data_IF_507971890689
#
_entry.id   IF_507971890689
#
_cell.length_a   1.000
_cell.length_b   1.000
_cell.length_c   1.000
_cell.angle_alpha   90.00
_cell.angle_beta   90.00
_cell.angle_gamma   90.00
#
_symmetry.space_group_name_H-M   'P 1'
#
loop_
_entity.id
_entity.type
_entity.pdbx_description
1 polymer ?
#
# COMPACT_ATOMS: atom_id res chain seq x y z
N UNK A 1 23.31 0.76 -24.87
CA UNK A 1 22.35 -0.52 -24.50
C UNK A 1 21.38 0.27 -23.25
N UNK A 2 20.23 0.19 -23.47
CA UNK A 2 18.93 1.13 -22.61
C UNK A 2 18.78 0.04 -22.11
N UNK A 3 19.28 0.33 -20.41
CA UNK A 3 18.56 -0.29 -19.37
C UNK A 3 16.97 0.13 -19.33
N UNK A 4 16.14 0.03 -19.65
CA UNK A 4 14.82 -0.25 -19.34
C UNK A 4 14.66 -0.44 -17.19
N UNK A 5 15.14 0.26 -17.09
CA UNK A 5 14.50 -0.05 -15.42
C UNK A 5 13.08 0.45 -15.57
N UNK A 6 11.99 -0.31 -15.81
CA UNK A 6 10.65 -0.29 -15.53
C UNK A 6 10.70 -0.37 -13.93
N UNK A 7 10.38 1.18 -13.61
CA UNK A 7 10.39 1.52 -11.96
C UNK A 7 9.79 -0.09 -11.63
N UNK A 8 9.72 -0.25 -10.52
CA UNK A 8 8.69 -1.05 -9.62
C UNK A 8 7.47 -1.01 -9.54
N UNK A 9 7.27 0.56 -9.79
CA UNK A 9 5.90 0.99 -9.63
C UNK A 9 5.74 0.64 -10.95
N UNK A 10 5.57 0.68 -12.19
CA UNK A 10 5.12 0.30 -13.34
C UNK A 10 3.97 -1.07 -12.96
N UNK A 11 4.01 -2.03 -12.31
CA UNK A 11 3.66 -3.11 -12.81
C UNK A 11 2.39 -3.21 -11.99
N UNK A 12 2.26 -1.89 -10.98
CA UNK A 12 0.80 -2.03 -10.57
C UNK A 12 -0.29 -1.14 -10.75
N UNK A 13 -1.05 -1.55 -11.03
CA UNK A 13 -2.36 -0.28 -11.55
C UNK A 13 -2.55 0.39 -11.31
N UNK A 14 -2.62 2.07 -12.28
CA UNK A 14 -2.90 3.24 -11.89
C UNK A 14 -4.30 3.49 -11.90
N UNK A 15 -5.06 1.91 -11.83
CA UNK A 15 -7.03 1.98 -11.80
C UNK A 15 -7.35 2.74 -10.37
N UNK A 16 -8.14 3.47 -9.79
CA UNK A 16 -8.44 4.05 -8.57
C UNK A 16 -9.33 3.65 -8.22
N UNK A 17 -9.43 2.78 -6.80
CA UNK A 17 -10.96 2.48 -6.51
C UNK A 17 -10.93 2.99 -5.23
N UNK A 18 -12.53 3.15 -4.79
CA UNK A 18 -12.70 3.91 -3.56
C UNK A 18 -12.65 2.87 -2.87
N UNK A 19 -11.75 3.22 -1.69
CA UNK A 19 -11.62 1.99 -0.62
C UNK A 19 -11.73 2.53 0.97
N UNK A 20 -12.65 1.88 1.41
CA UNK A 20 -13.72 2.34 3.19
C UNK A 20 -11.88 1.83 3.80
N UNK A 21 -12.22 3.27 4.60
CA UNK A 21 -11.27 3.43 6.00
C UNK A 21 -11.28 1.98 6.90
N UNK A 22 -12.67 1.93 7.29
CA UNK A 22 -12.63 0.60 7.70
C UNK A 22 -12.44 -0.78 7.09
N UNK A 23 -11.94 -1.21 5.86
CA UNK A 23 -11.44 -1.60 5.04
C UNK A 23 -10.14 -1.97 5.06
N UNK A 24 -9.66 -0.30 4.72
CA UNK A 24 -7.99 -0.35 4.78
C UNK A 24 -7.04 -0.63 5.94
N UNK A 25 -7.76 -0.06 7.23
CA UNK A 25 -7.61 -0.70 8.85
C UNK A 25 -7.33 -2.48 8.92
N UNK A 26 -8.75 -2.88 7.87
CA UNK A 26 -8.56 -4.02 8.09
C UNK A 26 -7.27 -5.37 7.44
N UNK A 27 -7.54 -4.55 5.93
CA UNK A 27 -6.10 -5.14 5.18
C UNK A 27 -4.62 -4.62 6.21
N UNK A 28 -4.55 -3.86 6.36
CA UNK A 28 -3.09 -3.37 7.77
C UNK A 28 -2.94 -3.76 8.88
N UNK A 29 -4.42 -4.45 9.48
CA UNK A 29 -4.29 -5.22 10.39
C UNK A 29 -4.03 -6.63 10.52
N UNK A 30 -4.82 -7.19 9.11
CA UNK A 30 -4.64 -8.53 8.73
C UNK A 30 -3.23 -8.71 8.26
N UNK A 31 -2.59 -7.73 7.82
CA UNK A 31 -1.08 -8.02 7.63
C UNK A 31 0.04 -8.24 9.29
N UNK A 32 -1.24 -7.86 10.62
CA UNK A 32 -0.55 -7.42 11.52
C UNK A 32 -0.07 -8.93 12.33
N UNK A 33 0.12 -10.06 11.74
CA UNK A 33 1.18 -11.07 12.16
C UNK A 33 2.65 -11.26 12.63
N UNK A 34 3.10 -9.96 11.66
CA UNK A 34 4.70 -9.57 11.69
C UNK A 34 4.51 -7.63 11.89
N UNK A 35 3.67 -7.12 11.60
CA UNK A 35 3.54 -5.43 11.92
C UNK A 35 3.49 -5.41 13.16
N UNK A 36 4.48 -4.23 14.05
CA UNK A 36 3.97 -3.48 15.58
C UNK A 36 2.87 -3.01 15.19
N UNK A 37 1.92 -2.59 16.01
CA UNK A 37 0.90 -1.56 16.54
C UNK A 37 1.06 -0.14 15.63
N UNK A 38 2.57 0.04 16.01
CA UNK A 38 2.91 1.78 15.37
C UNK A 38 3.32 1.58 14.04
N UNK A 39 4.19 0.44 13.36
CA UNK A 39 3.74 0.43 11.77
C UNK A 39 2.40 -0.18 11.29
N UNK A 40 1.57 -0.78 12.03
CA UNK A 40 -0.04 -0.60 11.03
C UNK A 40 -0.62 0.97 11.40
N UNK A 41 -0.54 1.63 12.50
CA UNK A 41 -0.73 2.98 12.60
C UNK A 41 -0.05 3.86 11.82
N UNK A 42 1.32 3.82 11.32
CA UNK A 42 1.81 4.74 10.40
C UNK A 42 1.58 4.11 8.81
N UNK A 43 1.15 3.29 8.83
CA UNK A 43 0.63 2.49 7.21
C UNK A 43 -0.77 3.18 7.28
N UNK A 44 -1.10 3.04 7.81
CA UNK A 44 -2.89 3.22 7.88
C UNK A 44 -3.22 4.83 7.71
N UNK A 45 -2.35 5.74 8.30
CA UNK A 45 -2.26 7.51 8.65
C UNK A 45 -1.40 7.83 6.97
N UNK A 46 -0.72 7.10 6.46
CA UNK A 46 -0.15 7.63 5.25
C UNK A 46 -0.48 6.74 4.00
N UNK A 47 -1.77 6.05 4.05
CA UNK A 47 -2.76 5.45 3.16
C UNK A 47 -3.51 6.29 3.12
N UNK A 48 -4.23 6.85 4.44
CA UNK A 48 -5.48 7.95 4.58
C UNK A 48 -5.10 9.01 4.29
N UNK A 49 -3.95 9.96 4.29
CA UNK A 49 -3.51 11.05 3.77
C UNK A 49 -3.11 10.65 2.26
N UNK A 50 -2.43 9.65 1.69
CA UNK A 50 -2.64 9.39 0.00
C UNK A 50 -3.82 9.36 -0.38
N UNK A 51 -5.14 8.35 0.35
CA UNK A 51 -6.38 8.78 -0.23
C UNK A 51 -6.92 9.90 -0.48
N UNK A 52 -7.49 11.11 1.03
CA UNK A 52 -7.45 12.24 0.72
C UNK A 52 -6.75 13.08 -0.51
N UNK A 53 -5.82 12.92 -0.86
CA UNK A 53 -5.01 13.69 -2.31
C UNK A 53 -5.61 13.28 -3.56
N UNK A 54 -6.33 11.84 -3.38
CA UNK A 54 -7.08 11.49 -5.07
C UNK A 54 -8.33 11.18 -4.71
N UNK A 55 -8.65 12.07 -3.90
CA UNK A 55 -10.67 12.30 -3.95
C UNK A 55 -10.87 11.07 -3.60
N UNK A 56 -10.74 10.69 -2.07
CA UNK A 56 -10.69 9.23 -1.14
C UNK A 56 -11.03 8.02 -2.32
N UNK A 57 -9.62 7.87 -3.03
CA UNK A 57 -9.77 6.44 -4.06
C UNK A 57 -7.98 6.17 -3.58
N UNK A 58 -7.87 5.00 -3.84
CA UNK A 58 -6.49 4.66 -3.66
C UNK A 58 -6.55 3.42 -5.14
N UNK A 59 -5.24 3.20 -5.58
CA UNK A 59 -4.46 2.65 -6.99
C UNK A 59 -3.82 1.94 -6.04
N UNK A 60 -3.23 0.80 -6.70
CA UNK A 60 -2.37 -0.31 -6.32
C UNK A 60 -1.25 0.51 -6.34
N UNK A 61 -0.91 1.40 -7.07
CA UNK A 61 0.53 1.78 -7.40
C UNK A 61 0.38 3.01 -6.12
N UNK A 62 -0.33 3.27 -6.03
CA UNK A 62 -0.51 4.39 -4.60
C UNK A 62 0.17 4.14 -2.83
N UNK A 63 -0.69 2.70 -3.18
CA UNK A 63 0.00 1.86 -1.91
C UNK A 63 1.15 1.42 -2.12
N UNK A 64 1.76 1.17 -3.15
CA UNK A 64 3.21 0.58 -3.48
C UNK A 64 4.20 2.14 -3.43
N UNK A 65 3.76 3.15 -4.17
CA UNK A 65 4.49 4.45 -3.26
C UNK A 65 4.03 4.80 -1.93
N UNK A 66 3.30 4.80 -1.29
CA UNK A 66 3.26 4.58 0.22
C UNK A 66 4.42 4.04 1.45
N UNK A 67 4.00 2.67 0.73
CA UNK A 67 4.88 1.51 1.68
C UNK A 67 6.34 1.78 1.35
N UNK A 68 7.34 1.65 0.16
CA UNK A 68 7.91 1.53 -0.69
C UNK A 68 8.45 3.28 0.12
N UNK A 69 7.74 4.05 0.15
CA UNK A 69 8.38 5.34 1.10
C UNK A 69 9.09 5.40 2.70
N UNK A 70 7.84 4.16 2.97
CA UNK A 70 7.79 3.67 4.47
C UNK A 70 9.03 3.25 4.93
N UNK A 71 8.80 2.31 3.80
CA UNK A 71 10.04 1.11 3.70
C UNK A 71 11.71 2.17 3.72
N UNK A 72 11.89 3.10 2.86
CA UNK A 72 12.84 3.80 2.11
C UNK A 72 13.07 4.77 3.55
N UNK A 73 11.91 4.80 4.83
CA UNK A 73 12.31 5.67 5.56
C UNK A 73 12.57 5.22 6.72
N UNK A 74 12.87 3.73 6.65
CA UNK A 74 12.87 2.62 7.78
C UNK A 74 11.25 2.62 8.67
N UNK A 75 10.32 3.37 8.51
CA UNK A 75 9.22 3.04 9.41
C UNK A 75 8.88 1.62 9.63
N UNK A 76 9.03 0.79 8.39
CA UNK A 76 8.45 -0.13 8.11
C UNK A 76 9.77 -1.38 7.34
N UNK A 77 9.08 -2.81 7.61
CA UNK A 77 10.39 -3.77 6.97
C UNK A 77 10.10 -3.54 5.27
N UNK A 78 11.17 -4.72 4.78
CA UNK A 78 11.31 -5.01 3.25
C UNK A 78 9.74 -6.51 3.64
N UNK A 79 9.78 -7.22 4.13
CA UNK A 79 8.53 -7.87 4.67
C UNK A 79 7.45 -7.48 5.00
N UNK A 80 7.24 -6.34 5.60
CA UNK A 80 6.16 -6.12 6.00
C UNK A 80 5.43 -5.03 4.70
N UNK A 81 6.45 -4.22 3.66
CA UNK A 81 6.00 -3.70 2.93
C UNK A 81 5.36 -4.71 1.54
N UNK A 82 6.12 -5.76 1.24
CA UNK A 82 5.75 -7.27 0.11
C UNK A 82 4.22 -7.90 1.04
N UNK A 83 4.22 -7.65 2.45
CA UNK A 83 2.69 -8.88 3.05
C UNK A 83 1.56 -7.66 2.70
N UNK A 84 1.98 -6.24 3.27
CA UNK A 84 0.63 -5.34 3.37
C UNK A 84 0.18 -5.24 1.34
N UNK A 85 1.61 -4.96 0.96
CA UNK A 85 1.37 -5.05 -1.04
C UNK A 85 0.24 -6.26 -1.42
N UNK A 86 0.46 -7.23 -0.64
CA UNK A 86 0.13 -8.58 -1.20
C UNK A 86 -1.60 -8.81 -0.66
N UNK A 87 -1.56 -8.16 0.61
CA UNK A 87 -2.79 -8.11 1.11
C UNK A 87 -3.53 -7.06 0.42
N UNK A 88 -3.24 -5.91 -0.52
CA UNK A 88 -3.65 -4.82 -1.68
C UNK A 88 -3.98 -5.74 -2.76
N UNK A 89 -3.08 -6.21 -3.11
CA UNK A 89 -3.15 -7.32 -4.68
C UNK A 89 -4.09 -7.95 -4.34
N UNK A 90 -4.64 -8.64 -3.43
CA UNK A 90 -5.92 -10.17 -3.39
C UNK A 90 -7.04 -9.15 -3.32
N UNK A 91 -6.81 -8.03 -2.40
CA UNK A 91 -8.34 -6.91 -1.75
C UNK A 91 -8.63 -6.45 -3.24
N UNK A 92 -7.67 -5.76 -4.15
CA UNK A 92 -7.88 -5.18 -5.42
C UNK A 92 -8.26 -6.33 -6.46
N UNK A 93 -7.87 -7.47 -6.82
CA UNK A 93 -8.39 -8.72 -7.38
C UNK A 93 -9.48 -8.95 -7.25
N UNK A 94 -10.07 -9.01 -5.53
CA UNK A 94 -11.49 -9.53 -5.24
C UNK A 94 -12.31 -8.78 -5.36
N UNK A 95 -12.74 -7.59 -5.71
CA UNK A 95 -12.82 -6.61 -5.69
C UNK A 95 -13.58 -5.93 -7.73
N UNK A 96 -13.22 -6.99 -8.11
CA UNK A 96 -13.53 -7.00 -9.81
C UNK A 96 -14.70 -7.56 -10.05
#
# INVERSE_FOLDING_TARGET
MGLFFSSPEEKYSKVRHPVMEIELRKLVSRSGGSLTQQDESTIETALLHKKHEHEDKLSLRDVYLVLHTLKNKQEISIFDEKKVMKEFEDFFASHH
#
